data_IF_548852026679
#
_entry.id   IF_548852026679
#
_cell.length_a   1.000
_cell.length_b   1.000
_cell.length_c   1.000
_cell.angle_alpha   90.00
_cell.angle_beta   90.00
_cell.angle_gamma   90.00
#
_symmetry.space_group_name_H-M   'P 1'
#
loop_
_entity.id
_entity.type
_entity.pdbx_description
1 polymer ?
#
# COMPACT_ATOMS: atom_id res chain seq x y z
N UNK A 1 -18.08 -2.36 23.53
CA UNK A 1 -17.25 -1.99 22.17
C UNK A 1 -18.73 -2.39 21.19
N UNK A 2 -19.35 -1.07 20.55
CA UNK A 2 -20.08 -1.29 19.48
C UNK A 2 -19.21 -0.98 18.82
N UNK A 3 -20.03 -1.76 17.63
CA UNK A 3 -19.36 -1.98 16.08
C UNK A 3 -20.48 -1.51 15.28
N UNK A 4 -20.34 -0.29 14.14
CA UNK A 4 -20.77 -0.05 13.36
C UNK A 4 -19.79 0.11 12.00
N UNK A 5 -20.43 -1.09 11.02
CA UNK A 5 -19.89 -0.75 9.53
C UNK A 5 -20.05 0.00 9.09
N UNK A 6 -18.93 0.16 7.93
CA UNK A 6 -19.26 1.51 6.56
C UNK A 6 -18.26 1.12 5.68
N UNK A 7 -19.33 1.07 4.46
CA UNK A 7 -18.75 0.88 2.99
C UNK A 7 -19.02 2.35 2.50
N UNK A 8 -17.49 2.92 2.05
CA UNK A 8 -17.63 4.33 1.10
C UNK A 8 -17.18 3.75 -0.39
N UNK A 9 -17.31 3.97 -1.28
CA UNK A 9 -17.58 4.17 -2.63
C UNK A 9 -17.16 5.50 -3.14
N UNK A 10 -16.04 5.71 -3.76
CA UNK A 10 -15.63 6.48 -4.65
C UNK A 10 -15.46 6.26 -6.01
N UNK A 11 -15.75 7.15 -7.10
CA UNK A 11 -15.97 6.27 -8.42
C UNK A 11 -15.09 7.21 -8.97
N UNK A 12 -14.11 7.38 -9.93
CA UNK A 12 -13.90 8.38 -11.29
C UNK A 12 -13.62 7.92 -12.15
N UNK A 13 -14.17 8.68 -13.03
CA UNK A 13 -14.25 8.66 -14.78
C UNK A 13 -13.14 9.86 -15.31
N UNK A 14 -12.49 8.59 -16.29
CA UNK A 14 -11.70 10.20 -17.24
C UNK A 14 -12.46 10.45 -18.42
N UNK A 15 -12.00 12.35 -18.62
CA UNK A 15 -13.14 12.98 -19.33
C UNK A 15 -12.51 13.68 -20.03
N UNK A 16 -12.35 13.34 -21.31
CA UNK A 16 -11.61 13.77 -22.83
C UNK A 16 -12.08 15.86 -23.02
N UNK A 17 -10.97 16.10 -22.49
CA UNK A 17 -10.78 17.55 -22.93
C UNK A 17 -11.30 17.60 -24.28
N UNK A 18 -11.72 17.42 -25.20
CA UNK A 18 -11.86 18.00 -26.78
C UNK A 18 -13.44 18.53 -26.31
N UNK A 19 -13.00 20.01 -26.99
CA UNK A 19 -14.00 21.20 -27.04
C UNK A 19 -15.73 21.10 -28.07
N UNK A 20 -16.05 19.82 -27.86
CA UNK A 20 -17.79 20.18 -28.26
C UNK A 20 -18.40 19.76 -26.84
N UNK A 21 -19.48 20.44 -27.15
CA UNK A 21 -20.45 20.61 -26.05
C UNK A 21 -21.07 19.23 -25.57
N UNK A 22 -20.99 18.37 -25.97
CA UNK A 22 -21.51 17.26 -25.53
C UNK A 22 -20.91 16.11 -24.56
N UNK A 23 -21.02 16.33 -23.82
CA UNK A 23 -20.46 15.41 -22.46
C UNK A 23 -20.99 13.95 -22.76
N UNK A 24 -20.53 13.35 -23.41
CA UNK A 24 -20.65 11.81 -23.41
C UNK A 24 -19.25 11.19 -22.72
N UNK A 25 -19.71 10.06 -21.67
CA UNK A 25 -18.62 9.36 -21.13
C UNK A 25 -17.90 8.38 -22.04
N UNK A 26 -17.06 8.99 -22.53
CA UNK A 26 -16.38 8.05 -23.53
C UNK A 26 -16.16 6.67 -22.32
N UNK A 27 -16.10 5.59 -23.33
CA UNK A 27 -15.68 4.08 -22.79
C UNK A 27 -14.33 4.12 -21.94
N UNK A 28 -14.28 5.08 -21.34
CA UNK A 28 -12.90 5.69 -20.49
C UNK A 28 -12.75 4.69 -18.82
N UNK A 29 -11.78 4.65 -18.78
CA UNK A 29 -11.68 3.55 -17.56
C UNK A 29 -12.32 4.25 -16.52
N UNK A 30 -12.92 3.43 -16.08
CA UNK A 30 -13.93 3.23 -15.03
C UNK A 30 -12.97 2.59 -13.33
N UNK A 31 -12.30 3.93 -12.64
CA UNK A 31 -11.73 3.68 -11.38
C UNK A 31 -13.33 3.28 -9.79
N UNK A 32 -12.85 2.52 -9.36
CA UNK A 32 -13.63 3.08 -8.17
C UNK A 32 -12.77 2.82 -6.73
N UNK A 33 -12.56 3.64 -5.83
CA UNK A 33 -11.56 3.13 -4.55
C UNK A 33 -13.07 2.85 -3.80
N UNK A 34 -12.74 1.73 -2.89
CA UNK A 34 -14.23 1.16 -2.01
C UNK A 34 -12.94 0.66 -0.78
N UNK A 35 -13.32 1.74 0.26
CA UNK A 35 -13.03 1.56 1.43
C UNK A 35 -14.04 0.69 3.03
N UNK A 36 -13.72 -0.26 2.98
CA UNK A 36 -14.39 -0.75 4.14
C UNK A 36 -14.26 -0.21 5.46
N UNK A 37 -14.65 0.45 6.47
CA UNK A 37 -13.86 0.75 7.92
C UNK A 37 -15.51 0.30 8.29
N UNK A 38 -14.97 0.36 10.10
CA UNK A 38 -15.87 -0.21 10.87
C UNK A 38 -15.56 1.70 11.96
N UNK A 39 -16.76 2.01 12.42
CA UNK A 39 -16.94 2.68 14.02
C UNK A 39 -17.04 2.00 15.03
N UNK A 40 -15.77 2.34 15.96
CA UNK A 40 -15.62 1.44 17.48
C UNK A 40 -16.15 2.44 18.08
N UNK A 41 -17.15 1.92 19.06
CA UNK A 41 -17.42 3.17 20.02
C UNK A 41 -16.93 2.69 22.20
N UNK A 42 -16.53 3.13 21.84
CA UNK A 42 -16.02 3.03 23.11
C UNK A 42 -15.83 4.33 24.52
N UNK A 43 -16.49 3.99 25.66
CA UNK A 43 -16.85 5.06 26.40
C UNK A 43 -17.18 6.12 26.08
N UNK A 44 -18.36 5.96 25.08
CA UNK A 44 -18.82 7.59 24.35
C UNK A 44 -18.18 8.48 23.29
N UNK A 45 -16.17 7.54 22.72
CA UNK A 45 -16.00 7.85 22.04
C UNK A 45 -16.14 7.42 20.51
N UNK A 46 -16.06 7.94 19.75
CA UNK A 46 -16.13 7.11 18.28
C UNK A 46 -14.37 6.64 17.76
N UNK A 47 -14.17 5.85 17.17
CA UNK A 47 -12.46 5.80 16.45
C UNK A 47 -13.15 5.06 14.98
N UNK A 48 -12.67 5.53 13.90
CA UNK A 48 -13.07 4.57 12.40
C UNK A 48 -11.16 3.66 12.42
N UNK A 49 -11.71 3.02 11.98
CA UNK A 49 -10.87 1.75 11.68
C UNK A 49 -11.06 1.12 10.26
N UNK A 50 -9.75 1.18 9.23
CA UNK A 50 -10.16 0.49 8.05
C UNK A 50 -9.94 -0.62 7.94
N UNK A 51 -10.86 -1.30 7.51
CA UNK A 51 -10.25 -3.01 7.20
C UNK A 51 -9.58 -3.23 6.22
N UNK A 52 -10.61 -2.92 4.85
CA UNK A 52 -10.06 -3.33 3.96
C UNK A 52 -10.04 -2.35 2.67
N UNK A 53 -9.22 -2.37 1.67
CA UNK A 53 -9.44 -1.67 0.43
C UNK A 53 -8.88 -1.61 -0.53
N UNK A 54 -9.87 -1.94 -1.58
CA UNK A 54 -10.54 -2.47 -3.15
C UNK A 54 -9.79 -0.93 -4.02
N UNK A 55 -9.45 -1.33 -4.66
CA UNK A 55 -9.20 -0.67 -6.19
C UNK A 55 -9.80 -1.46 -6.97
N UNK A 56 -10.43 -0.97 -7.85
CA UNK A 56 -11.57 -1.54 -9.00
C UNK A 56 -11.24 -0.38 -10.24
N UNK A 57 -10.52 -1.13 -11.22
CA UNK A 57 -9.97 -0.63 -12.19
C UNK A 57 -10.86 -1.39 -13.41
N UNK A 58 -11.38 -0.48 -14.16
CA UNK A 58 -12.35 -1.01 -15.34
C UNK A 58 -13.08 -2.61 -14.49
N UNK A 59 -13.32 -3.40 -14.76
CA UNK A 59 -13.79 -5.37 -14.49
C UNK A 59 -13.00 -6.12 -13.42
N UNK A 60 -11.43 -5.12 -13.13
CA UNK A 60 -10.75 -6.34 -12.55
C UNK A 60 -10.41 -5.22 -11.05
N UNK A 61 -10.60 -5.88 -9.64
CA UNK A 61 -10.63 -5.92 -8.30
C UNK A 61 -8.67 -6.03 -7.65
N UNK A 62 -8.87 -5.17 -7.34
CA UNK A 62 -7.43 -5.09 -6.45
C UNK A 62 -7.30 -4.51 -5.35
N UNK A 63 -6.91 -5.97 -4.21
CA UNK A 63 -7.09 -5.45 -2.68
C UNK A 63 -5.89 -4.58 -2.43
N UNK A 64 -6.16 -3.39 -2.05
CA UNK A 64 -4.61 -2.72 -1.05
C UNK A 64 -4.48 -3.45 0.13
N UNK A 65 -3.13 -3.53 -0.13
CA UNK A 65 -2.20 -4.06 1.09
C UNK A 65 -1.07 -3.02 1.86
N UNK A 66 -1.12 -2.27 2.81
CA UNK A 66 0.21 -1.61 3.54
C UNK A 66 1.63 -2.40 3.33
N UNK A 67 2.45 -1.65 2.84
CA UNK A 67 3.55 -1.79 2.83
C UNK A 67 4.59 -1.65 4.05
N UNK A 68 4.94 -2.49 4.77
CA UNK A 68 5.71 -1.74 6.25
C UNK A 68 7.10 -1.54 5.75
N UNK A 69 7.45 -0.53 6.73
CA UNK A 69 8.50 0.31 5.82
C UNK A 69 9.24 1.42 5.09
N UNK A 70 8.07 1.66 4.06
CA UNK A 70 7.73 2.43 3.77
C UNK A 70 7.35 3.89 4.80
N UNK A 71 8.14 4.44 5.35
CA UNK A 71 7.64 5.95 5.55
C UNK A 71 7.20 6.83 5.04
N UNK A 72 6.04 7.77 4.78
CA UNK A 72 5.86 9.18 4.67
C UNK A 72 6.65 9.87 5.71
N UNK A 73 7.93 10.59 5.32
CA UNK A 73 8.21 11.38 5.73
C UNK A 73 7.67 12.62 6.33
N UNK A 74 6.79 13.12 6.72
CA UNK A 74 6.06 13.67 7.28
C UNK A 74 7.57 14.79 7.85
N UNK A 75 7.76 15.83 7.16
CA UNK A 75 9.25 16.74 7.69
C UNK A 75 9.08 17.09 8.98
N UNK A 76 10.07 16.87 9.85
CA UNK A 76 10.66 17.18 10.92
C UNK A 76 11.71 17.02 11.54
N UNK A 77 12.67 17.98 10.83
CA UNK A 77 14.23 17.87 11.66
C UNK A 77 14.85 16.87 11.87
N UNK A 78 15.04 15.88 11.88
CA UNK A 78 16.24 15.03 11.86
C UNK A 78 17.29 13.82 11.33
N UNK A 79 18.11 14.20 10.58
CA UNK A 79 18.89 13.24 9.37
C UNK A 79 17.77 12.59 8.56
N UNK A 80 17.86 13.20 7.34
CA UNK A 80 17.17 12.79 6.42
C UNK A 80 17.36 11.67 5.22
N UNK A 81 18.46 11.28 6.19
CA UNK A 81 18.88 9.45 5.53
C UNK A 81 18.22 8.08 6.25
N UNK A 82 18.44 8.75 7.91
CA UNK A 82 18.22 7.98 8.84
C UNK A 82 17.38 6.83 8.49
N UNK A 83 17.36 5.29 8.28
CA UNK A 83 16.26 4.57 8.27
C UNK A 83 15.61 4.14 6.78
N UNK A 84 15.75 4.92 5.47
CA UNK A 84 15.71 4.44 4.11
C UNK A 84 16.24 3.60 3.63
N UNK A 85 17.90 3.27 4.09
CA UNK A 85 18.76 2.43 3.43
C UNK A 85 18.37 0.85 3.75
N UNK A 86 18.93 -0.30 3.11
CA UNK A 86 18.53 -1.55 2.72
C UNK A 86 19.50 -1.89 4.30
N UNK A 87 18.65 -2.46 4.91
CA UNK A 87 18.88 -3.24 6.63
C UNK A 87 20.07 -4.34 6.34
N UNK A 88 20.68 -4.75 4.78
CA UNK A 88 21.72 -5.84 4.83
C UNK A 88 23.04 -4.95 4.18
N UNK A 89 23.13 -3.98 3.32
CA UNK A 89 24.16 -2.98 2.44
C UNK A 89 24.03 -2.00 3.50
N UNK A 90 23.93 -1.08 3.95
CA UNK A 90 23.29 -0.09 4.75
C UNK A 90 23.73 0.79 3.66
N UNK A 91 23.72 0.91 2.27
CA UNK A 91 24.13 2.08 1.42
C UNK A 91 23.43 1.99 0.01
N UNK A 92 22.01 1.00 0.10
CA UNK A 92 21.21 1.50 -1.30
C UNK A 92 19.71 1.61 -1.08
N UNK A 93 18.98 2.58 -1.36
CA UNK A 93 17.62 2.38 -0.67
C UNK A 93 16.94 1.41 -0.92
N UNK A 94 16.23 1.28 0.19
CA UNK A 94 14.82 0.00 0.21
C UNK A 94 14.07 0.11 -1.36
N UNK A 95 14.19 -0.69 -1.93
CA UNK A 95 13.39 -1.12 -3.24
C UNK A 95 12.32 -2.38 -2.73
N UNK A 96 12.45 -3.16 -2.62
CA UNK A 96 12.21 -4.87 -2.48
C UNK A 96 10.99 -4.84 -1.15
N UNK A 97 10.47 -5.48 -1.48
CA UNK A 97 9.31 -5.85 -0.55
C UNK A 97 8.92 -7.68 -0.46
N UNK A 98 8.94 -8.12 0.99
CA UNK A 98 8.95 -9.53 1.16
C UNK A 98 7.63 -10.17 1.32
N UNK A 99 7.38 -11.32 0.35
CA UNK A 99 6.05 -11.60 0.80
C UNK A 99 5.99 -12.62 1.23
N UNK A 100 5.30 -13.16 2.12
CA UNK A 100 3.28 -12.87 2.20
C UNK A 100 3.54 -11.66 3.44
N UNK A 101 4.86 -11.16 4.28
CA UNK A 101 4.90 -10.42 5.42
C UNK A 101 4.80 -8.95 5.14
N UNK A 102 4.95 -8.45 3.73
CA UNK A 102 5.10 -6.97 3.08
C UNK A 102 5.73 -6.29 4.36
N UNK A 103 6.97 -6.88 4.15
CA UNK A 103 8.14 -5.65 4.99
C UNK A 103 9.06 -5.21 3.76
N UNK A 104 9.28 -4.19 3.57
CA UNK A 104 10.08 -3.33 2.38
C UNK A 104 11.71 -3.10 3.16
N UNK A 105 12.41 -3.64 3.24
CA UNK A 105 13.59 -3.75 4.35
C UNK A 105 14.74 -3.70 3.48
N UNK A 106 14.98 -4.30 1.85
CA UNK A 106 16.22 -4.67 1.51
C UNK A 106 16.09 -3.87 -0.27
N UNK A 107 17.26 -3.41 -0.45
CA UNK A 107 17.33 -3.21 -2.19
C UNK A 107 17.13 -4.85 -2.88
N UNK A 108 17.19 -4.18 -3.92
CA UNK A 108 17.14 -5.67 -4.68
C UNK A 108 18.18 -6.69 -4.99
N UNK A 109 19.38 -6.21 -4.84
CA UNK A 109 20.52 -6.71 -4.57
C UNK A 109 21.08 -7.60 -3.80
N UNK A 110 20.50 -6.95 -2.26
CA UNK A 110 20.82 -7.68 -1.40
C UNK A 110 19.40 -9.31 -1.52
N UNK A 111 17.98 -8.80 -1.25
CA UNK A 111 17.06 -9.28 -1.98
C UNK A 111 17.60 -10.72 -2.71
N UNK A 112 18.28 -10.48 -3.78
CA UNK A 112 18.30 -11.49 -4.67
C UNK A 112 19.40 -12.45 -4.31
N UNK A 113 19.97 -11.59 -3.22
CA UNK A 113 21.18 -13.09 -2.55
C UNK A 113 20.48 -13.48 -1.65
N UNK A 114 19.46 -13.14 -0.46
CA UNK A 114 18.70 -13.33 0.24
C UNK A 114 17.93 -14.69 0.02
N UNK A 115 17.27 -14.26 -1.89
CA UNK A 115 16.66 -15.42 -2.28
C UNK A 115 17.34 -16.87 -2.06
N UNK A 116 19.21 -17.00 -2.44
CA UNK A 116 19.90 -18.32 -1.94
C UNK A 116 19.98 -18.77 -0.77
N UNK A 117 19.87 -18.03 -0.14
CA UNK A 117 21.05 -18.64 1.65
C UNK A 117 19.92 -18.51 2.54
N UNK A 118 18.88 -17.78 3.02
CA UNK A 118 18.11 -17.50 4.17
C UNK A 118 16.70 -17.83 4.01
N UNK A 119 16.35 -17.46 2.83
CA UNK A 119 15.11 -17.66 2.25
C UNK A 119 14.28 -17.00 3.44
N UNK A 120 14.09 -15.95 4.28
CA UNK A 120 13.09 -15.65 5.55
C UNK A 120 13.45 -13.79 5.55
N UNK A 121 12.54 -13.38 6.14
CA UNK A 121 12.59 -11.78 6.12
C UNK A 121 13.41 -11.33 7.02
N UNK A 122 14.51 -10.60 7.22
CA UNK A 122 15.06 -9.86 7.92
C UNK A 122 14.18 -9.44 9.35
N UNK A 123 13.40 -8.79 9.03
CA UNK A 123 12.54 -8.28 10.07
C UNK A 123 11.78 -8.80 10.91
N UNK A 124 10.96 -10.19 10.65
CA UNK A 124 9.73 -10.63 11.34
C UNK A 124 10.17 -12.09 10.61
N UNK A 125 11.28 -12.49 10.60
CA UNK A 125 11.95 -14.17 10.26
C UNK A 125 11.01 -14.99 9.41
N UNK A 126 9.20 -14.48 8.81
CA UNK A 126 8.22 -15.40 8.17
C UNK A 126 9.37 -16.19 6.85
N UNK A 127 9.17 -16.66 5.97
CA UNK A 127 9.69 -17.47 5.54
C UNK A 127 9.36 -16.37 3.94
N UNK A 128 10.44 -16.53 3.04
CA UNK A 128 10.42 -15.59 1.54
C UNK A 128 9.10 -16.23 0.78
N UNK A 129 8.22 -16.02 0.66
CA UNK A 129 7.06 -16.64 -0.25
C UNK A 129 7.83 -16.42 -2.08
N UNK A 130 7.56 -15.22 -2.31
CA UNK A 130 7.87 -13.77 -2.88
C UNK A 130 8.61 -12.43 -2.95
N UNK A 131 9.49 -12.18 -3.91
CA UNK A 131 10.16 -10.97 -3.62
C UNK A 131 9.94 -10.25 -4.77
N UNK A 132 8.89 -8.59 -4.34
CA UNK A 132 8.58 -7.44 -5.40
C UNK A 132 9.13 -6.62 -5.35
N UNK A 133 9.96 -6.07 -6.38
CA UNK A 133 10.59 -4.98 -6.70
C UNK A 133 9.30 -3.83 -7.05
N UNK A 134 9.94 -2.41 -6.46
CA UNK A 134 9.09 -1.45 -6.44
C UNK A 134 9.34 0.33 -6.90
#
# INVERSE_FOLDING_TARGET
MELYPLAVKADAFSLDHNGSEEEKPVNGIATSHILLAVFEREKGEYRVRVRNQILRINDTKFKLQEIYGIGNSVEGESDETQGKECVICLSEPRDTTVLPCRHMCMCNGCARHLKLHRHRCPICRQPVEQLLEI
#
